data_IF_663883698794
#
_entry.id   IF_663883698794
#
_cell.length_a   1.000
_cell.length_b   1.000
_cell.length_c   1.000
_cell.angle_alpha   90.00
_cell.angle_beta   90.00
_cell.angle_gamma   90.00
#
_symmetry.space_group_name_H-M   'P 1'
#
loop_
_entity.id
_entity.type
_entity.pdbx_description
1 polymer ?
#
# COMPACT_ATOMS: atom_id res chain seq x y z
N UNK A 1 -11.71 0.05 -11.64
CA UNK A 1 -13.02 0.59 -10.69
C UNK A 1 -12.88 1.54 -9.87
N UNK A 2 -13.27 2.97 -10.06
CA UNK A 2 -12.29 4.15 -8.95
C UNK A 2 -12.77 4.02 -7.65
N UNK A 3 -11.78 3.92 -6.61
CA UNK A 3 -12.00 4.37 -5.65
C UNK A 3 -13.01 5.26 -4.58
N UNK A 4 -12.92 6.05 -5.69
CA UNK A 4 -13.55 7.53 -5.21
C UNK A 4 -15.50 7.30 -5.59
N UNK A 5 -15.48 6.83 -6.68
CA UNK A 5 -17.08 6.63 -7.31
C UNK A 5 -17.64 5.53 -6.23
N UNK A 6 -17.00 5.03 -5.44
CA UNK A 6 -17.34 3.81 -4.66
C UNK A 6 -17.49 4.41 -3.32
N UNK A 7 -16.87 4.94 -2.53
CA UNK A 7 -16.95 5.65 -1.23
C UNK A 7 -18.35 6.94 -1.70
N UNK A 8 -18.02 8.02 -2.69
CA UNK A 8 -19.23 8.58 -3.21
C UNK A 8 -20.57 7.90 -2.83
N UNK A 9 -20.62 6.68 -3.37
CA UNK A 9 -22.07 6.04 -3.57
C UNK A 9 -22.34 5.48 -2.26
N UNK A 10 -20.78 4.67 -1.38
CA UNK A 10 -21.46 4.76 0.08
C UNK A 10 -22.00 5.33 0.74
N UNK A 11 -21.14 7.06 0.45
CA UNK A 11 -21.66 7.95 1.45
C UNK A 11 -23.37 8.59 0.96
N UNK A 12 -23.35 8.59 -0.43
CA UNK A 12 -24.87 8.66 -0.58
C UNK A 12 -26.13 7.88 -0.30
N UNK A 13 -25.68 6.52 0.17
CA UNK A 13 -26.55 5.50 0.28
C UNK A 13 -26.58 5.31 1.60
N UNK A 14 -26.08 5.14 2.50
CA UNK A 14 -25.88 5.09 3.75
C UNK A 14 -25.49 6.03 4.97
N UNK A 15 -24.76 7.24 4.01
CA UNK A 15 -24.15 8.42 5.14
C UNK A 15 -24.73 9.83 4.92
N UNK A 16 -25.90 9.75 4.43
CA UNK A 16 -26.71 10.94 4.46
C UNK A 16 -26.32 12.65 4.71
N UNK A 17 -26.57 11.87 6.07
CA UNK A 17 -26.14 12.94 7.02
C UNK A 17 -25.13 13.52 7.37
N UNK A 18 -23.90 13.02 6.90
CA UNK A 18 -22.39 12.66 7.30
C UNK A 18 -22.12 13.13 5.94
N UNK A 19 -20.72 14.16 6.58
CA UNK A 19 -20.13 14.72 5.32
C UNK A 19 -18.50 13.94 5.65
N UNK A 20 -18.14 13.07 4.30
CA UNK A 20 -17.27 12.11 4.61
C UNK A 20 -16.30 12.76 3.67
N UNK A 21 -15.57 13.22 4.40
CA UNK A 21 -13.85 14.03 3.58
C UNK A 21 -13.18 12.20 3.17
N UNK A 22 -12.93 11.99 1.83
CA UNK A 22 -12.23 10.56 1.76
C UNK A 22 -11.05 10.94 0.95
N UNK A 23 -10.27 10.32 2.08
CA UNK A 23 -8.68 10.62 1.37
C UNK A 23 -7.96 9.34 0.74
N UNK A 24 -7.77 9.12 -0.31
CA UNK A 24 -6.96 7.86 -1.04
C UNK A 24 -5.26 8.18 -1.32
N UNK A 25 -4.68 7.86 -0.67
CA UNK A 25 -3.05 7.58 -0.89
C UNK A 25 -2.87 5.35 -1.05
N UNK A 26 -1.59 6.25 -2.12
CA UNK A 26 -1.14 4.70 -2.72
C UNK A 26 0.32 4.45 -1.68
N UNK A 27 -0.04 3.25 -1.37
CA UNK A 27 1.70 3.14 -0.74
C UNK A 27 2.38 2.27 -1.63
N UNK A 28 3.19 3.18 -1.80
CA UNK A 28 4.28 2.43 -2.58
C UNK A 28 5.49 1.91 -1.78
N UNK A 29 5.56 0.61 -1.77
CA UNK A 29 6.67 -0.44 -0.16
C UNK A 29 7.30 -0.85 -0.95
N UNK A 30 6.99 -1.31 -2.68
CA UNK A 30 7.79 -2.16 -3.55
C UNK A 30 9.36 -1.49 -3.61
N UNK A 31 9.42 -0.37 -4.13
CA UNK A 31 10.66 0.85 -4.01
C UNK A 31 11.62 0.38 -2.81
N UNK A 32 11.19 0.34 -1.98
CA UNK A 32 12.09 0.22 -0.21
C UNK A 32 12.75 -1.69 -0.79
N UNK A 33 12.18 -2.45 -1.36
CA UNK A 33 12.51 -3.74 -1.49
C UNK A 33 12.93 -3.92 -3.28
N UNK A 34 13.43 -3.44 -3.96
CA UNK A 34 13.37 -3.57 -5.13
C UNK A 34 14.83 -4.09 -5.25
N UNK A 35 15.93 -3.29 -4.85
CA UNK A 35 17.53 -3.63 -4.62
C UNK A 35 17.56 -5.30 -3.97
N UNK A 36 16.80 -5.38 -3.28
CA UNK A 36 17.28 -7.27 -2.34
C UNK A 36 15.95 -7.82 -3.78
N UNK A 37 15.32 -7.65 -4.10
CA UNK A 37 14.53 -8.20 -4.94
C UNK A 37 16.11 -8.65 -5.91
N UNK A 38 15.97 -7.29 -6.51
CA UNK A 38 17.19 -7.86 -7.89
C UNK A 38 18.62 -8.50 -7.58
N UNK A 39 18.92 -8.91 -6.34
CA UNK A 39 20.13 -9.49 -5.79
C UNK A 39 19.54 -11.09 -5.94
N UNK A 40 17.93 -11.20 -5.28
CA UNK A 40 17.55 -12.84 -5.03
C UNK A 40 17.71 -13.31 -6.36
N UNK A 41 16.89 -12.36 -7.19
CA UNK A 41 16.41 -13.20 -8.36
C UNK A 41 17.70 -13.23 -9.10
N UNK A 42 18.71 -12.38 -9.19
CA UNK A 42 19.97 -12.84 -9.81
C UNK A 42 21.06 -14.29 -9.85
N UNK A 43 20.58 -14.26 -8.37
CA UNK A 43 20.65 -15.83 -7.53
C UNK A 43 20.04 -16.85 -8.34
N UNK A 44 18.87 -16.87 -8.56
CA UNK A 44 18.14 -18.32 -8.31
C UNK A 44 17.80 -18.14 -9.88
N UNK A 45 18.33 -17.23 -10.99
CA UNK A 45 17.97 -17.53 -12.48
C UNK A 45 18.99 -17.50 -13.40
N UNK A 46 18.92 -18.53 -14.35
CA UNK A 46 20.01 -18.96 -15.40
C UNK A 46 19.76 -17.43 -16.18
N UNK A 47 21.00 -16.77 -16.47
CA UNK A 47 21.55 -15.95 -17.61
C UNK A 47 21.22 -15.79 -18.66
N UNK A 48 20.68 -17.12 -19.57
CA UNK A 48 20.08 -17.26 -20.52
C UNK A 48 19.05 -17.19 -21.14
N UNK A 49 18.18 -17.12 -20.29
CA UNK A 49 16.52 -16.76 -20.20
C UNK A 49 16.22 -15.21 -19.47
N UNK A 50 16.47 -14.32 -20.66
CA UNK A 50 16.18 -12.59 -19.88
C UNK A 50 14.92 -12.23 -20.50
N UNK A 51 14.24 -13.14 -21.09
CA UNK A 51 12.63 -12.35 -21.14
C UNK A 51 11.97 -13.39 -20.23
N UNK A 52 12.25 -14.57 -19.86
CA UNK A 52 11.90 -15.47 -18.90
C UNK A 52 11.61 -15.07 -17.51
N UNK A 53 12.94 -13.95 -17.72
CA UNK A 53 13.28 -13.54 -16.17
C UNK A 53 12.28 -12.01 -15.94
N UNK A 54 12.13 -11.42 -16.98
CA UNK A 54 11.46 -10.44 -16.78
C UNK A 54 9.69 -11.23 -16.40
N UNK A 55 9.49 -12.10 -16.84
CA UNK A 55 7.44 -12.28 -16.33
C UNK A 55 8.13 -13.06 -15.24
N UNK A 56 9.13 -14.27 -14.53
CA UNK A 56 9.20 -14.89 -13.76
C UNK A 56 9.44 -13.69 -12.27
N UNK A 57 10.15 -12.85 -12.75
CA UNK A 57 10.47 -11.42 -11.62
C UNK A 57 9.24 -10.89 -11.27
N UNK A 58 8.61 -10.85 -11.90
CA UNK A 58 7.19 -9.89 -11.98
C UNK A 58 6.44 -10.66 -11.28
N UNK A 59 5.93 -12.15 -11.28
CA UNK A 59 5.20 -13.09 -10.56
C UNK A 59 5.25 -13.33 -9.26
N UNK A 60 6.74 -14.24 -9.53
CA UNK A 60 7.64 -14.37 -8.16
C UNK A 60 8.06 -13.96 -7.23
N UNK A 61 8.14 -12.18 -7.38
CA UNK A 61 8.55 -11.35 -6.48
C UNK A 61 7.41 -10.91 -5.46
N UNK A 62 6.49 -11.14 -5.59
CA UNK A 62 5.40 -10.56 -4.47
C UNK A 62 5.13 -12.10 -3.77
N UNK A 63 5.45 -13.05 -4.66
CA UNK A 63 5.31 -14.35 -4.00
C UNK A 63 6.19 -14.51 -2.73
N UNK A 64 7.35 -14.36 -3.34
CA UNK A 64 8.45 -14.37 -2.36
C UNK A 64 8.41 -13.48 -1.28
N UNK A 65 8.48 -12.71 -1.47
CA UNK A 65 8.24 -11.46 -0.40
C UNK A 65 6.73 -11.86 0.53
N UNK A 66 5.76 -12.08 0.20
CA UNK A 66 4.96 -12.54 1.03
C UNK A 66 5.22 -14.36 2.14
N UNK A 67 5.69 -15.26 1.21
CA UNK A 67 6.41 -16.29 1.52
C UNK A 67 7.33 -15.85 2.68
N UNK A 68 8.40 -15.33 2.63
CA UNK A 68 9.70 -14.76 3.60
C UNK A 68 9.66 -14.16 4.78
N UNK A 69 9.58 -14.51 6.02
CA UNK A 69 8.99 -14.03 6.81
C UNK A 69 9.92 -12.79 7.51
N UNK A 70 10.98 -12.68 7.02
CA UNK A 70 12.15 -11.31 7.10
C UNK A 70 11.66 -10.29 6.59
N UNK A 71 11.35 -10.76 4.38
CA UNK A 71 10.63 -9.48 3.92
C UNK A 71 9.55 -9.00 3.90
N UNK A 72 8.21 -10.50 4.84
CA UNK A 72 7.17 -9.62 5.77
C UNK A 72 6.97 -8.58 6.80
N UNK A 73 8.04 -8.78 7.77
CA UNK A 73 8.18 -8.21 8.58
C UNK A 73 8.70 -6.67 8.43
N UNK A 74 9.88 -6.29 7.06
CA UNK A 74 10.01 -5.34 6.75
C UNK A 74 9.01 -4.40 5.69
N UNK A 75 8.21 -4.92 4.97
CA UNK A 75 7.35 -4.49 4.71
C UNK A 75 6.08 -4.09 5.25
N UNK A 76 5.55 -4.54 6.22
CA UNK A 76 4.43 -4.66 6.95
C UNK A 76 5.16 -3.37 8.00
N UNK A 77 6.60 -2.70 8.38
CA UNK A 77 7.00 -1.52 9.15
C UNK A 77 6.73 -0.66 8.53
N UNK A 78 7.41 -0.61 6.68
CA UNK A 78 7.34 0.54 5.59
C UNK A 78 6.04 0.64 5.56
N UNK A 79 4.66 0.06 5.65
CA UNK A 79 3.75 0.48 5.37
C UNK A 79 3.14 1.10 6.83
N UNK A 80 3.19 0.37 7.75
CA UNK A 80 2.88 0.94 8.74
C UNK A 80 3.28 2.53 9.63
N UNK A 81 4.51 2.37 9.07
CA UNK A 81 5.09 3.49 9.17
C UNK A 81 4.86 4.76 8.00
N UNK A 82 4.61 4.50 7.13
CA UNK A 82 4.63 5.62 5.75
C UNK A 82 2.58 6.00 5.74
N UNK A 83 2.11 5.13 6.62
CA UNK A 83 0.60 5.17 6.88
C UNK A 83 0.39 6.28 8.05
N UNK A 84 1.13 5.86 9.14
CA UNK A 84 0.98 6.93 10.43
C UNK A 84 1.32 8.39 10.28
N UNK A 85 2.93 8.56 9.19
CA UNK A 85 3.14 9.89 8.72
C UNK A 85 2.26 10.27 7.77
N UNK A 86 1.33 9.72 7.21
CA UNK A 86 0.41 10.09 6.32
C UNK A 86 -1.15 10.92 7.09
N UNK A 87 -1.02 9.95 8.07
CA UNK A 87 -2.33 10.38 8.85
C UNK A 87 -1.83 11.41 9.83
N UNK A 88 -0.51 11.38 10.57
CA UNK A 88 -0.20 12.66 11.22
C UNK A 88 -0.02 14.09 10.49
N UNK A 89 0.29 14.25 9.41
CA UNK A 89 0.24 15.00 8.32
C UNK A 89 -1.15 15.40 7.64
N UNK A 90 -2.35 14.64 7.80
CA UNK A 90 -3.25 14.61 7.29
C UNK A 90 -3.91 15.79 9.15
N UNK A 91 -4.02 15.09 10.12
CA UNK A 91 -4.17 16.39 11.12
C UNK A 91 -3.24 16.95 11.64
N UNK A 92 -2.38 17.30 10.66
CA UNK A 92 -1.57 18.56 11.36
C UNK A 92 -1.99 19.55 9.86
N UNK A 93 -3.02 19.19 8.74
CA UNK A 93 -3.01 20.26 8.08
C UNK A 93 -3.39 21.62 8.48
N UNK A 94 -2.85 22.50 8.26
CA UNK A 94 -3.17 24.32 8.17
C UNK A 94 -4.37 24.50 8.14
N UNK A 95 -5.19 23.87 6.77
CA UNK A 95 -6.63 24.43 6.80
C UNK A 95 -8.00 23.07 7.87
N UNK A 96 -6.91 23.08 9.27
CA UNK A 96 -8.20 22.32 10.50
C UNK A 96 -9.57 21.50 9.74
N UNK A 97 -9.10 20.75 8.59
CA UNK A 97 -9.78 19.91 7.70
C UNK A 97 -10.20 18.67 8.54
N UNK A 98 -9.02 18.09 9.61
CA UNK A 98 -9.05 16.83 10.40
C UNK A 98 -9.10 17.19 11.98
N UNK A 99 -9.00 18.59 12.13
CA UNK A 99 -9.14 18.85 13.73
C UNK A 99 -9.85 18.10 14.91
N UNK A 100 -10.69 17.87 14.69
CA UNK A 100 -12.19 17.33 15.33
C UNK A 100 -12.42 16.22 14.97
N UNK A 101 -11.74 15.32 13.25
CA UNK A 101 -12.56 14.47 12.33
C UNK A 101 -12.57 13.12 12.92
N UNK A 102 -13.34 12.18 13.31
CA UNK A 102 -13.21 10.66 13.55
C UNK A 102 -12.64 10.26 11.88
N UNK A 103 -11.68 9.65 12.50
CA UNK A 103 -11.15 8.94 11.14
C UNK A 103 -11.42 7.35 11.41
N UNK A 104 -11.45 6.96 10.13
CA UNK A 104 -11.45 5.83 9.59
C UNK A 104 -10.24 5.41 8.44
N UNK A 105 -9.21 4.39 9.30
CA UNK A 105 -8.61 3.51 7.76
C UNK A 105 -9.02 2.40 7.61
N UNK A 106 -9.14 2.33 5.78
CA UNK A 106 -9.59 2.00 4.81
C UNK A 106 -8.07 1.25 4.30
N UNK A 107 -7.80 -0.35 4.83
CA UNK A 107 -6.83 -1.09 3.59
C UNK A 107 -7.32 -1.89 2.86
N UNK A 108 -6.39 -1.74 1.30
CA UNK A 108 -6.79 -2.84 0.51
C UNK A 108 -5.62 -3.86 0.33
N UNK A 109 -5.94 -4.67 -0.28
CA UNK A 109 -4.65 -5.56 -0.51
C UNK A 109 -3.92 -5.89 0.83
N UNK A 110 -2.76 -5.90 0.90
CA UNK A 110 -1.51 -5.49 1.74
C UNK A 110 -2.17 -4.47 2.62
N UNK A 111 -2.91 -3.19 2.75
CA UNK A 111 -3.05 -2.46 3.52
C UNK A 111 -4.02 -2.87 4.86
N UNK A 112 -4.90 -4.44 4.14
CA UNK A 112 -5.98 -4.76 4.87
C UNK A 112 -4.91 -5.56 6.18
N UNK A 113 -4.04 -5.78 6.29
CA UNK A 113 -3.09 -6.61 6.81
C UNK A 113 -2.45 -6.15 8.15
N UNK A 114 -2.67 -4.51 7.85
CA UNK A 114 -1.99 -3.90 8.76
C UNK A 114 -2.95 -3.31 9.38
#
# INVERSE_FOLDING_TARGET
RDLRENFGAMQKYWFLHTDVNVHVEIIDWKSAVSAEQGSIFDRITPAEARTTRMSLNATLSDVIFYKTAHHRANIHDIVTRKMNTRYEKLMADPAGRCLDARVSVVGHSLGSVI
#
